data_IF_517014788181
#
_entry.id   IF_517014788181
#
_cell.length_a   1.000
_cell.length_b   1.000
_cell.length_c   1.000
_cell.angle_alpha   90.00
_cell.angle_beta   90.00
_cell.angle_gamma   90.00
#
_symmetry.space_group_name_H-M   'P 1'
#
loop_
_entity.id
_entity.type
_entity.pdbx_description
1 polymer ?
#
# COMPACT_ATOMS: atom_id res chain seq x y z
N UNK A 1 24.26 -34.39 3.17
CA UNK A 1 24.29 -33.72 4.19
C UNK A 1 22.99 -32.84 4.37
N UNK A 2 22.61 -32.62 5.45
CA UNK A 2 21.30 -31.84 5.52
C UNK A 2 22.11 -30.63 6.54
N UNK A 3 21.41 -29.63 5.26
CA UNK A 3 22.08 -28.46 5.95
C UNK A 3 20.59 -27.94 7.11
N UNK A 4 21.40 -27.69 8.11
CA UNK A 4 20.31 -27.10 9.71
C UNK A 4 20.14 -25.50 9.34
N UNK A 5 19.61 -24.93 9.31
CA UNK A 5 18.58 -23.89 9.37
C UNK A 5 19.27 -22.91 10.96
N UNK A 6 19.71 -21.53 9.97
CA UNK A 6 20.25 -20.80 11.14
C UNK A 6 19.24 -19.98 11.96
N UNK A 7 18.92 -19.90 13.30
CA UNK A 7 18.17 -19.16 14.05
C UNK A 7 18.64 -17.94 14.04
N UNK A 8 17.66 -16.92 13.02
CA UNK A 8 17.61 -15.57 13.27
C UNK A 8 17.01 -14.29 14.17
N UNK A 9 16.42 -14.98 15.01
CA UNK A 9 15.12 -14.06 15.85
C UNK A 9 15.70 -13.71 17.40
N UNK A 10 17.17 -14.27 17.95
CA UNK A 10 16.80 -13.82 19.37
C UNK A 10 17.38 -12.77 19.75
N UNK A 11 18.19 -12.02 18.67
CA UNK A 11 19.28 -10.62 18.97
C UNK A 11 18.01 -9.04 18.82
N UNK A 12 16.88 -9.40 18.22
CA UNK A 12 16.14 -7.84 18.11
C UNK A 12 15.21 -8.09 19.46
N UNK A 13 14.78 -8.65 19.90
CA UNK A 13 14.14 -8.90 21.23
C UNK A 13 14.56 -8.06 22.20
N UNK A 14 15.70 -8.26 22.56
CA UNK A 14 16.92 -7.40 23.89
C UNK A 14 17.09 -6.03 24.12
N UNK A 15 16.78 -5.70 22.38
CA UNK A 15 16.62 -4.00 22.40
C UNK A 15 15.78 -2.77 22.67
N UNK A 16 14.49 -3.79 22.26
CA UNK A 16 13.17 -2.79 22.46
C UNK A 16 13.11 -2.55 23.78
N UNK A 17 13.53 -3.68 25.07
CA UNK A 17 13.01 -3.66 26.85
C UNK A 17 13.79 -2.44 27.33
N UNK A 18 15.03 -2.18 26.63
CA UNK A 18 16.45 -1.08 27.15
C UNK A 18 15.56 0.40 26.88
N UNK A 19 15.05 0.54 25.92
CA UNK A 19 14.75 1.52 25.59
C UNK A 19 13.38 2.67 26.25
N UNK A 20 12.15 1.35 26.84
CA UNK A 20 11.48 1.95 27.65
C UNK A 20 11.46 2.33 29.10
N UNK A 21 12.84 1.52 29.58
CA UNK A 21 13.02 1.94 31.02
C UNK A 21 13.47 3.05 31.10
N UNK A 22 13.78 3.53 30.12
CA UNK A 22 14.63 5.12 30.20
C UNK A 22 13.62 6.97 30.13
N UNK A 23 12.31 6.19 29.85
CA UNK A 23 11.49 7.37 29.55
C UNK A 23 10.60 7.71 30.85
N UNK A 24 10.80 6.68 31.95
CA UNK A 24 10.01 7.06 33.03
C UNK A 24 10.12 8.17 34.16
N UNK A 25 11.77 8.52 33.88
CA UNK A 25 12.59 9.59 35.29
C UNK A 25 12.48 10.84 34.94
N UNK A 26 11.43 11.45 34.07
CA UNK A 26 11.81 13.20 34.09
C UNK A 26 10.13 14.18 34.64
N UNK A 27 9.42 13.52 34.65
CA UNK A 27 7.98 13.81 35.36
C UNK A 27 8.12 14.10 36.72
N UNK A 28 8.64 15.31 37.51
CA UNK A 28 8.70 16.02 38.78
C UNK A 28 9.31 16.96 38.19
N UNK A 29 8.46 18.16 38.45
CA UNK A 29 8.56 19.39 39.38
C UNK A 29 7.46 20.09 38.73
N UNK A 30 6.26 20.31 39.47
CA UNK A 30 5.56 21.34 40.09
C UNK A 30 5.53 22.70 40.03
N UNK A 31 4.36 23.28 40.26
CA UNK A 31 3.98 24.71 39.95
C UNK A 31 4.45 25.48 41.56
N UNK A 32 5.02 27.03 40.27
CA UNK A 32 4.44 28.12 41.60
C UNK A 32 4.53 29.28 40.87
N UNK A 33 4.44 30.00 40.87
CA UNK A 33 4.31 31.66 40.95
C UNK A 33 3.73 32.23 39.56
N UNK A 34 2.62 32.28 39.68
CA UNK A 34 1.51 33.25 39.40
C UNK A 34 1.96 34.91 39.68
N UNK A 35 2.30 36.12 39.07
CA UNK A 35 2.93 37.06 39.65
C UNK A 35 1.91 38.06 38.70
N UNK A 36 1.14 38.48 38.87
CA UNK A 36 -0.01 39.47 37.84
C UNK A 36 0.98 40.42 37.97
N UNK A 37 1.68 41.16 36.58
CA UNK A 37 2.26 42.45 36.45
C UNK A 37 2.04 43.05 34.88
N UNK A 38 1.22 43.89 34.76
CA UNK A 38 0.21 44.40 33.77
C UNK A 38 1.71 44.82 32.36
N UNK A 39 1.00 43.89 31.36
CA UNK A 39 1.51 44.16 30.19
C UNK A 39 2.03 45.42 29.98
N UNK A 40 2.60 46.12 30.01
CA UNK A 40 3.51 47.21 28.96
C UNK A 40 4.70 46.33 27.81
N UNK A 41 3.45 47.04 26.50
CA UNK A 41 4.16 46.50 25.09
C UNK A 41 5.36 46.31 25.07
N UNK A 42 6.42 44.61 25.15
CA UNK A 42 7.06 44.96 25.37
C UNK A 42 7.96 45.99 24.22
N UNK A 43 8.74 46.68 24.75
CA UNK A 43 9.74 47.68 24.13
C UNK A 43 10.46 47.00 23.00
N UNK A 44 10.11 46.94 21.66
CA UNK A 44 10.67 46.14 20.63
C UNK A 44 12.19 45.82 20.54
N UNK A 45 12.38 44.83 20.73
CA UNK A 45 13.72 44.16 21.24
C UNK A 45 14.50 44.75 20.00
N UNK A 46 15.65 45.33 20.25
CA UNK A 46 16.40 46.08 19.18
C UNK A 46 17.06 44.57 18.86
N UNK A 47 17.37 44.68 17.38
CA UNK A 47 17.97 43.91 16.73
C UNK A 47 19.63 43.31 17.03
N UNK A 48 19.56 42.20 17.48
CA UNK A 48 21.25 41.49 17.93
C UNK A 48 22.17 42.40 16.70
N UNK A 49 23.38 42.64 17.77
CA UNK A 49 24.43 43.14 16.98
C UNK A 49 24.43 41.91 15.91
N UNK A 50 25.51 41.91 14.45
CA UNK A 50 25.78 41.04 14.05
C UNK A 50 27.02 39.71 14.57
N UNK A 51 26.43 38.94 14.31
CA UNK A 51 27.43 37.57 15.37
C UNK A 51 26.12 36.75 15.54
N UNK A 52 27.12 34.82 15.93
CA UNK A 52 26.23 34.11 15.95
C UNK A 52 24.91 33.71 16.62
N UNK A 53 24.49 34.81 17.48
CA UNK A 53 23.24 34.82 17.89
C UNK A 53 21.66 35.06 16.60
N UNK A 54 22.30 36.07 16.12
CA UNK A 54 21.65 36.21 14.42
C UNK A 54 21.42 35.05 14.14
N UNK A 55 22.50 34.41 13.58
CA UNK A 55 22.31 33.27 12.99
C UNK A 55 21.47 32.19 12.89
N UNK A 56 21.50 31.95 14.70
CA UNK A 56 20.69 31.06 15.69
C UNK A 56 19.01 31.50 15.24
N UNK A 57 18.73 32.64 15.45
CA UNK A 57 17.76 33.13 15.38
C UNK A 57 16.79 33.00 14.01
N UNK A 58 17.62 33.32 13.11
CA UNK A 58 17.36 33.13 11.68
C UNK A 58 16.62 31.61 10.92
N UNK A 59 17.92 30.52 11.99
CA UNK A 59 17.34 29.46 11.92
C UNK A 59 15.92 28.67 12.76
N UNK A 60 15.63 29.77 13.75
CA UNK A 60 14.67 29.42 14.67
C UNK A 60 13.49 29.88 14.15
N UNK A 61 13.54 30.91 13.28
CA UNK A 61 12.53 31.47 12.35
C UNK A 61 11.92 30.72 11.20
N UNK A 62 13.24 30.17 10.51
CA UNK A 62 12.83 29.58 9.33
C UNK A 62 12.27 27.53 9.81
N UNK A 63 12.56 27.38 11.16
CA UNK A 63 11.95 26.14 11.96
C UNK A 63 10.70 26.08 12.01
N UNK A 64 10.35 27.52 12.35
CA UNK A 64 8.51 27.90 12.84
C UNK A 64 7.80 28.59 12.12
N UNK A 65 8.25 28.88 10.78
CA UNK A 65 7.75 28.90 9.39
C UNK A 65 7.98 27.85 9.23
N UNK A 66 8.35 26.49 9.00
CA UNK A 66 8.14 25.00 8.36
C UNK A 66 7.02 24.26 9.22
N UNK A 67 7.29 24.69 11.02
CA UNK A 67 6.45 23.90 11.42
C UNK A 67 4.99 24.54 11.55
N UNK A 68 5.21 25.29 12.05
CA UNK A 68 3.76 25.76 11.54
C UNK A 68 2.71 25.29 10.59
N UNK A 69 1.54 25.50 11.44
CA UNK A 69 0.63 24.34 10.73
C UNK A 69 0.42 25.24 9.66
N UNK A 70 0.17 24.38 8.25
CA UNK A 70 -0.22 25.53 7.23
C UNK A 70 -1.99 26.20 7.65
N UNK A 71 -1.67 27.33 6.99
CA UNK A 71 -3.18 27.90 7.75
C UNK A 71 -3.82 27.26 7.33
N UNK A 72 -5.38 27.04 8.10
CA UNK A 72 -6.12 26.11 7.68
C UNK A 72 -6.98 26.36 6.63
N UNK A 73 -6.19 25.68 5.30
CA UNK A 73 -6.97 25.84 3.88
C UNK A 73 -8.66 25.80 4.24
N UNK A 74 -8.97 26.61 3.91
CA UNK A 74 -10.14 26.29 4.42
C UNK A 74 -10.57 25.94 2.86
N UNK A 75 -11.60 24.30 3.77
CA UNK A 75 -11.77 23.49 2.44
C UNK A 75 -12.91 23.89 1.80
N UNK A 76 -12.42 24.34 0.38
CA UNK A 76 -13.35 25.07 -0.85
C UNK A 76 -12.74 24.05 -1.98
N UNK A 77 -13.39 23.13 -3.18
CA UNK A 77 -13.26 22.90 -3.74
C UNK A 77 -12.45 21.59 -4.42
N UNK A 78 -13.36 20.27 -3.96
CA UNK A 78 -13.40 19.32 -4.91
C UNK A 78 -13.58 19.19 -5.91
N UNK A 79 -12.29 19.16 -6.50
CA UNK A 79 -12.05 19.27 -8.09
C UNK A 79 -12.00 17.37 -8.41
N UNK A 80 -12.98 17.06 -8.79
CA UNK A 80 -13.45 16.18 -9.23
C UNK A 80 -12.72 15.97 -10.64
N UNK A 81 -12.12 15.00 -11.24
CA UNK A 81 -12.12 14.29 -12.70
C UNK A 81 -10.67 14.38 -13.18
N UNK A 82 -9.18 13.74 -13.26
CA UNK A 82 -8.32 13.79 -13.58
C UNK A 82 -7.27 12.64 -13.13
N UNK A 83 -7.58 11.19 -13.44
CA UNK A 83 -6.97 10.12 -13.71
C UNK A 83 -6.39 10.14 -14.48
N UNK A 84 -5.44 11.20 -14.81
CA UNK A 84 -4.20 10.89 -15.62
C UNK A 84 -2.60 10.57 -14.50
N UNK A 85 -2.39 9.40 -15.25
CA UNK A 85 -0.87 9.00 -14.82
C UNK A 85 0.25 9.16 -14.72
N UNK A 86 0.79 10.53 -13.67
CA UNK A 86 1.82 11.15 -14.01
C UNK A 86 2.50 10.27 -13.17
N UNK A 87 3.67 9.51 -13.65
CA UNK A 87 4.61 8.83 -13.30
C UNK A 87 6.15 8.99 -13.00
N UNK A 88 6.02 10.55 -12.34
CA UNK A 88 7.16 11.29 -12.23
C UNK A 88 7.06 13.10 -11.31
N UNK A 89 5.71 12.89 -11.15
CA UNK A 89 5.62 14.23 -10.51
C UNK A 89 7.05 14.38 -9.46
N UNK A 90 7.56 15.40 -9.33
CA UNK A 90 8.61 15.55 -8.17
C UNK A 90 7.64 15.46 -7.04
N UNK A 91 8.36 14.68 -6.05
CA UNK A 91 7.82 14.60 -4.55
C UNK A 91 7.60 15.62 -3.80
N UNK A 92 6.61 16.24 -4.46
CA UNK A 92 6.24 17.90 -3.70
C UNK A 92 6.00 18.11 -2.30
N UNK A 93 7.03 18.97 -1.85
CA UNK A 93 7.12 18.83 -0.03
C UNK A 93 5.97 18.86 0.44
N UNK A 94 6.28 17.19 0.92
CA UNK A 94 5.28 16.17 2.11
C UNK A 94 5.18 17.44 3.63
N UNK A 95 4.36 18.42 3.30
CA UNK A 95 4.69 18.85 4.50
C UNK A 95 5.16 18.13 6.01
N UNK A 96 5.76 18.92 7.12
CA UNK A 96 6.75 18.24 8.07
C UNK A 96 5.60 17.54 8.45
N UNK A 97 5.88 15.87 8.87
CA UNK A 97 5.06 15.13 9.60
C UNK A 97 4.53 16.07 10.60
N UNK A 98 3.28 15.39 11.72
CA UNK A 98 2.73 16.26 12.77
C UNK A 98 3.25 15.78 13.83
N UNK A 99 4.06 14.54 13.75
CA UNK A 99 5.04 14.41 14.88
C UNK A 99 6.16 15.03 15.43
N UNK A 100 6.62 15.56 13.47
CA UNK A 100 7.90 16.72 13.61
C UNK A 100 8.26 17.86 14.59
N UNK A 101 7.37 18.28 14.46
CA UNK A 101 6.80 19.70 15.96
C UNK A 101 7.19 19.36 17.63
N UNK A 102 6.94 17.84 17.40
CA UNK A 102 6.86 17.81 18.98
C UNK A 102 8.39 17.05 19.10
N UNK A 103 9.08 16.65 18.06
CA UNK A 103 10.83 16.26 18.15
C UNK A 103 11.55 17.62 18.11
N UNK A 104 10.63 18.68 18.02
CA UNK A 104 12.06 19.86 17.71
C UNK A 104 11.68 20.63 18.49
N UNK A 105 10.57 20.58 19.31
CA UNK A 105 9.69 21.73 20.38
C UNK A 105 11.06 21.96 21.48
N UNK A 106 11.97 20.35 21.91
CA UNK A 106 12.65 20.88 22.89
C UNK A 106 14.05 21.73 22.56
N UNK A 107 14.55 21.36 21.32
CA UNK A 107 16.02 21.90 21.28
C UNK A 107 15.38 23.34 20.58
N UNK A 108 14.23 23.98 20.19
CA UNK A 108 14.26 24.97 20.18
C UNK A 108 14.03 25.60 21.28
N UNK A 109 13.37 25.07 22.58
CA UNK A 109 12.96 25.81 23.59
C UNK A 109 14.51 26.12 24.29
N UNK A 110 15.37 25.43 24.30
CA UNK A 110 16.92 25.42 24.92
C UNK A 110 17.50 26.59 24.08
N UNK A 111 17.40 26.86 22.81
CA UNK A 111 17.98 27.67 21.80
C UNK A 111 17.13 29.26 22.00
N UNK A 112 16.07 29.42 22.31
CA UNK A 112 15.92 30.67 22.69
C UNK A 112 15.93 31.07 23.83
N UNK A 113 16.07 29.79 25.29
CA UNK A 113 16.43 30.17 26.41
C UNK A 113 18.21 30.62 26.75
N UNK A 114 19.31 30.13 25.72
CA UNK A 114 20.39 30.53 25.63
C UNK A 114 20.32 32.09 25.11
N UNK A 115 19.51 32.04 24.21
CA UNK A 115 19.30 33.66 23.55
C UNK A 115 19.00 34.84 24.15
N UNK A 116 18.09 34.08 24.89
CA UNK A 116 17.61 35.02 26.35
C UNK A 116 18.54 35.63 27.14
N UNK A 117 19.42 34.45 27.91
CA UNK A 117 20.57 34.63 28.58
C UNK A 117 21.91 35.37 27.98
N UNK A 118 21.90 35.18 26.52
CA UNK A 118 22.71 35.73 26.21
C UNK A 118 22.66 37.61 25.63
N UNK A 119 20.91 37.98 25.85
CA UNK A 119 21.25 39.38 26.01
C UNK A 119 21.07 39.94 27.03
N UNK A 120 20.42 38.93 28.17
CA UNK A 120 21.20 39.14 29.79
C UNK A 120 22.63 39.94 29.95
N UNK A 121 23.11 38.72 29.20
CA UNK A 121 24.50 39.10 29.37
C UNK A 121 25.13 40.17 28.70
N UNK A 122 24.41 40.42 27.61
CA UNK A 122 25.03 41.72 26.47
C UNK A 122 24.45 43.08 27.98
N UNK A 123 23.62 42.69 28.31
CA UNK A 123 22.70 44.07 28.98
C UNK A 123 23.93 44.41 30.15
N UNK A 124 24.26 43.41 30.75
CA UNK A 124 25.12 43.02 31.84
C UNK A 124 26.70 43.93 31.47
N UNK A 125 27.20 43.83 30.30
CA UNK A 125 28.59 43.99 29.94
C UNK A 125 29.46 42.97 30.26
N UNK A 126 28.96 41.80 30.02
CA UNK A 126 29.71 40.64 30.10
C UNK A 126 29.75 40.03 28.64
N UNK A 127 30.27 40.46 27.70
CA UNK A 127 30.58 40.62 26.39
C UNK A 127 31.20 38.76 26.17
N UNK A 128 31.66 38.76 26.79
CA UNK A 128 32.37 37.24 26.65
C UNK A 128 31.29 35.58 26.94
N UNK A 129 30.50 35.83 28.33
CA UNK A 129 29.53 35.09 28.32
C UNK A 129 28.50 35.18 27.28
N UNK A 130 28.31 36.17 26.75
CA UNK A 130 27.17 36.24 25.43
C UNK A 130 27.25 35.49 24.60
N UNK A 131 28.68 35.69 24.12
CA UNK A 131 29.49 35.29 22.86
C UNK A 131 29.36 33.36 23.19
N UNK A 132 29.79 32.87 24.40
CA UNK A 132 29.44 31.65 24.49
C UNK A 132 28.25 30.81 24.46
N UNK A 133 26.82 31.72 24.71
CA UNK A 133 25.42 31.49 25.29
C UNK A 133 25.21 31.91 23.25
N UNK A 134 25.66 32.93 22.64
CA UNK A 134 24.90 32.52 21.30
C UNK A 134 25.26 31.02 20.32
N UNK A 135 26.89 31.27 21.06
CA UNK A 135 27.06 29.45 20.12
C UNK A 135 26.19 28.56 20.47
N UNK A 136 26.11 28.73 22.14
CA UNK A 136 25.30 27.57 22.53
C UNK A 136 23.76 27.33 21.66
N UNK A 137 23.11 28.26 21.63
CA UNK A 137 21.81 28.90 21.17
C UNK A 137 21.71 28.37 19.53
N UNK A 138 23.11 28.57 19.27
CA UNK A 138 23.59 27.86 17.48
C UNK A 138 23.65 26.78 17.12
N UNK A 139 24.26 26.21 18.22
CA UNK A 139 24.25 24.43 18.48
C UNK A 139 22.73 23.92 18.14
N UNK A 140 22.18 24.28 19.47
CA UNK A 140 20.75 23.91 19.53
C UNK A 140 19.59 24.31 18.44
N UNK A 141 19.57 25.71 17.75
CA UNK A 141 19.15 25.66 16.61
C UNK A 141 19.39 24.66 15.61
N UNK A 142 21.00 24.37 15.07
CA UNK A 142 21.29 23.03 14.35
C UNK A 142 20.84 22.02 14.27
N UNK A 143 20.74 21.52 15.78
CA UNK A 143 20.01 20.31 15.96
C UNK A 143 18.78 20.43 15.82
N UNK A 144 17.85 21.15 15.59
CA UNK A 144 16.80 21.43 15.97
C UNK A 144 16.30 21.45 14.52
N UNK A 145 17.33 21.72 13.45
CA UNK A 145 17.05 21.58 11.71
C UNK A 145 17.14 20.38 11.80
N UNK A 146 17.92 19.50 11.83
CA UNK A 146 18.93 18.31 11.52
C UNK A 146 17.55 17.77 12.04
N UNK A 147 17.05 17.73 13.40
CA UNK A 147 15.80 16.70 13.96
C UNK A 147 14.70 16.94 12.92
N UNK A 148 14.40 18.38 11.93
CA UNK A 148 13.18 18.82 11.39
C UNK A 148 13.60 17.44 10.08
N UNK A 149 14.48 17.94 9.26
CA UNK A 149 15.04 16.93 7.88
C UNK A 149 14.75 15.36 8.41
N UNK A 150 15.29 14.82 9.67
CA UNK A 150 15.38 13.64 9.96
C UNK A 150 13.64 12.86 9.24
N UNK A 151 13.08 13.85 10.50
CA UNK A 151 11.35 13.94 10.45
C UNK A 151 10.94 13.70 9.04
N UNK A 152 11.06 14.92 8.53
CA UNK A 152 10.82 14.42 7.05
C UNK A 152 11.34 13.29 6.07
N UNK A 153 12.62 13.00 6.31
CA UNK A 153 13.20 11.74 5.76
C UNK A 153 12.06 10.36 6.30
N UNK A 154 12.21 10.56 7.23
CA UNK A 154 11.15 9.28 8.06
C UNK A 154 9.46 9.19 7.39
N UNK A 155 9.21 10.64 7.33
CA UNK A 155 7.82 10.60 6.65
C UNK A 155 7.63 10.07 5.68
N UNK A 156 8.69 10.72 4.73
CA UNK A 156 9.70 10.41 3.11
C UNK A 156 8.97 8.86 2.91
N UNK A 157 10.11 8.07 3.80
CA UNK A 157 10.15 6.62 3.76
C UNK A 157 8.68 5.91 4.25
N UNK A 158 8.16 6.69 5.24
CA UNK A 158 6.64 5.38 5.35
C UNK A 158 5.95 5.60 4.31
N UNK A 159 5.77 6.76 3.42
CA UNK A 159 4.75 7.03 2.36
C UNK A 159 5.88 6.34 0.74
N UNK A 160 6.51 6.00 1.23
CA UNK A 160 7.40 4.74 0.29
C UNK A 160 7.17 3.41 0.59
N UNK A 161 7.17 3.49 1.71
CA UNK A 161 6.89 1.70 2.26
C UNK A 161 5.28 1.62 1.87
N UNK A 162 4.60 2.66 2.08
CA UNK A 162 3.13 2.32 1.46
C UNK A 162 2.94 1.71 0.08
N UNK A 163 3.24 2.88 -0.70
CA UNK A 163 3.19 2.94 -2.36
C UNK A 163 4.45 1.34 -2.28
N UNK A 164 5.51 1.46 -2.06
CA UNK A 164 5.74 -0.16 -2.81
C UNK A 164 4.79 -1.60 -2.18
N UNK A 165 4.14 -1.16 -1.28
CA UNK A 165 3.16 -2.78 -1.25
C UNK A 165 2.07 -2.81 -1.61
N UNK A 166 1.50 -1.19 -2.06
CA UNK A 166 0.30 -1.14 -3.38
C UNK A 166 1.04 -1.96 -4.44
N UNK A 167 1.77 -1.21 -4.93
CA UNK A 167 2.92 -2.19 -6.18
C UNK A 167 2.29 -3.61 -5.96
N UNK A 168 3.42 -4.18 -4.80
CA UNK A 168 3.52 -5.34 -4.93
C UNK A 168 2.21 -6.19 -4.62
N UNK A 169 1.35 -5.65 -4.15
CA UNK A 169 -0.49 -6.08 -4.31
C UNK A 169 -0.97 -6.06 -5.93
N UNK A 170 -0.66 -4.96 -6.78
CA UNK A 170 -1.05 -5.09 -8.04
C UNK A 170 0.06 -6.13 -8.81
N UNK A 171 0.99 -6.07 -8.42
CA UNK A 171 1.97 -7.19 -8.96
C UNK A 171 1.01 -8.98 -8.85
N UNK A 172 1.14 -9.06 -7.11
CA UNK A 172 0.36 -10.46 -6.95
C UNK A 172 -1.12 -10.48 -7.73
N UNK A 173 -2.04 -9.53 -7.91
CA UNK A 173 -3.47 -9.55 -8.55
C UNK A 173 -2.71 -10.02 -10.26
N UNK A 174 -1.93 -9.25 -10.62
CA UNK A 174 -1.53 -9.35 -12.46
C UNK A 174 -0.92 -10.78 -12.73
N UNK A 175 -0.66 -11.18 -11.56
CA UNK A 175 0.39 -12.71 -11.57
C UNK A 175 -0.94 -14.09 -11.55
N UNK A 176 -1.93 -13.76 -10.32
CA UNK A 176 -3.03 -14.28 -10.50
C UNK A 176 -3.71 -14.26 -11.87
N UNK A 177 -4.22 -13.09 -12.74
CA UNK A 177 -4.68 -12.74 -14.00
C UNK A 177 -4.01 -13.67 -14.88
N UNK A 178 -2.32 -13.82 -14.97
CA UNK A 178 -1.77 -14.28 -15.91
C UNK A 178 -1.74 -16.00 -15.75
N UNK A 179 -1.84 -16.39 -14.56
CA UNK A 179 -1.90 -17.60 -14.03
C UNK A 179 -3.88 -18.33 -14.29
N UNK A 180 -4.75 -17.47 -14.18
CA UNK A 180 -5.90 -17.87 -14.91
C UNK A 180 -6.04 -17.77 -16.08
N UNK A 181 -5.35 -16.66 -17.24
CA UNK A 181 -5.40 -16.92 -18.45
C UNK A 181 -4.98 -18.33 -19.05
N UNK A 182 -3.39 -18.55 -18.34
CA UNK A 182 -2.79 -20.05 -18.91
C UNK A 182 -3.56 -21.07 -18.72
N UNK A 183 -4.06 -21.00 -17.12
CA UNK A 183 -5.73 -22.01 -17.39
C UNK A 183 -6.58 -22.17 -18.35
N UNK A 184 -6.83 -21.00 -18.58
CA UNK A 184 -8.21 -20.71 -19.85
C UNK A 184 -7.70 -21.62 -21.01
N UNK A 185 -6.11 -21.17 -21.52
CA UNK A 185 -5.55 -21.67 -22.62
C UNK A 185 -5.54 -23.16 -22.50
N UNK A 186 -4.93 -23.64 -21.46
CA UNK A 186 -4.70 -24.60 -21.48
C UNK A 186 -6.27 -25.58 -21.39
N UNK A 187 -7.26 -25.39 -20.77
CA UNK A 187 -8.71 -25.87 -21.07
C UNK A 187 -9.14 -26.01 -22.66
N UNK A 188 -9.24 -24.81 -23.51
CA UNK A 188 -9.35 -24.17 -24.51
C UNK A 188 -8.39 -25.37 -25.66
N UNK A 189 -6.96 -25.91 -25.37
CA UNK A 189 -6.16 -26.34 -25.87
C UNK A 189 -6.55 -27.67 -25.60
N UNK A 190 -7.02 -28.37 -24.45
CA UNK A 190 -7.51 -29.77 -24.31
C UNK A 190 -8.82 -29.91 -25.21
N UNK A 191 -9.72 -29.31 -25.17
CA UNK A 191 -10.69 -29.32 -25.88
C UNK A 191 -10.93 -28.86 -27.56
N UNK A 192 -9.98 -28.66 -28.14
CA UNK A 192 -9.76 -28.35 -29.43
C UNK A 192 -8.78 -29.90 -29.69
N UNK A 193 -7.95 -30.41 -28.92
CA UNK A 193 -7.23 -32.01 -29.18
C UNK A 193 -8.81 -32.93 -29.19
N UNK A 194 -9.67 -32.64 -28.00
CA UNK A 194 -10.75 -34.13 -27.99
C UNK A 194 -11.26 -33.74 -29.51
N UNK A 195 -11.75 -32.60 -29.98
CA UNK A 195 -12.55 -32.42 -31.19
C UNK A 195 -11.85 -32.85 -32.03
N UNK A 196 -10.77 -32.33 -31.60
CA UNK A 196 -9.68 -33.35 -33.19
C UNK A 196 -10.05 -34.39 -33.27
N UNK A 197 -9.96 -35.43 -32.34
CA UNK A 197 -9.77 -36.69 -32.02
C UNK A 197 -10.95 -37.21 -32.55
N UNK A 198 -12.27 -36.91 -31.83
CA UNK A 198 -13.52 -37.03 -32.41
C UNK A 198 -13.57 -37.12 -33.66
N UNK A 199 -13.24 -35.99 -34.42
CA UNK A 199 -14.03 -35.51 -36.01
C UNK A 199 -12.36 -36.95 -36.80
N UNK A 200 -11.68 -37.12 -35.85
CA UNK A 200 -10.49 -37.84 -36.81
C UNK A 200 -10.89 -39.34 -37.05
N UNK A 201 -11.89 -39.43 -35.91
CA UNK A 201 -12.24 -41.62 -35.11
C UNK A 201 -13.55 -41.49 -35.91
N UNK A 202 -14.39 -39.89 -36.46
CA UNK A 202 -15.50 -39.99 -37.14
C UNK A 202 -15.41 -40.44 -38.78
N UNK A 203 -14.08 -39.86 -39.14
CA UNK A 203 -13.62 -39.91 -40.39
C UNK A 203 -13.00 -41.26 -40.54
N UNK A 204 -12.02 -42.36 -39.91
CA UNK A 204 -11.87 -43.44 -39.77
C UNK A 204 -13.10 -44.09 -39.91
N UNK A 205 -14.21 -44.03 -39.12
CA UNK A 205 -15.45 -44.60 -39.09
C UNK A 205 -16.26 -44.81 -40.45
N UNK A 206 -16.30 -43.52 -40.75
CA UNK A 206 -16.85 -43.35 -42.07
C UNK A 206 -16.33 -43.79 -43.29
N UNK A 207 -15.32 -44.35 -43.37
CA UNK A 207 -14.13 -44.62 -44.23
C UNK A 207 -14.24 -46.20 -44.17
N UNK A 208 -14.69 -46.96 -42.74
CA UNK A 208 -14.74 -48.17 -42.18
C UNK A 208 -16.12 -48.90 -43.39
N UNK A 209 -17.08 -48.08 -43.12
CA UNK A 209 -18.73 -47.90 -43.29
C UNK A 209 -18.46 -48.12 -45.03
N UNK A 210 -17.71 -47.19 -45.53
CA UNK A 210 -17.50 -47.22 -47.49
C UNK A 210 -16.94 -48.57 -47.64
N UNK A 211 -15.87 -48.74 -46.99
CA UNK A 211 -15.03 -50.15 -47.75
C UNK A 211 -16.24 -51.60 -47.09
N UNK A 212 -16.79 -51.29 -46.29
CA UNK A 212 -17.95 -52.79 -45.88
C UNK A 212 -18.68 -52.42 -46.91
N UNK A 213 -19.19 -51.43 -47.24
CA UNK A 213 -20.18 -51.39 -48.27
C UNK A 213 -19.94 -51.66 -49.81
N UNK A 214 -18.53 -51.34 -50.06
CA UNK A 214 -18.01 -51.95 -51.38
C UNK A 214 -17.43 -53.31 -51.16
N UNK A 215 -17.32 -53.98 -50.26
CA UNK A 215 -17.18 -55.59 -49.95
C UNK A 215 -18.02 -56.10 -49.74
N UNK A 216 -19.28 -55.64 -49.08
CA UNK A 216 -20.63 -56.10 -49.38
C UNK A 216 -21.63 -55.74 -51.07
N UNK A 217 -21.32 -54.95 -51.89
CA UNK A 217 -21.37 -54.91 -53.41
C UNK A 217 -20.60 -56.17 -53.51
N UNK A 218 -19.44 -56.40 -54.02
CA UNK A 218 -18.77 -57.47 -54.49
C UNK A 218 -19.61 -58.98 -54.28
N UNK A 219 -19.83 -58.96 -53.01
CA UNK A 219 -20.71 -60.15 -52.57
C UNK A 219 -21.92 -60.85 -52.47
N UNK A 220 -23.14 -59.55 -53.27
CA UNK A 220 -23.59 -59.57 -53.37
C UNK A 220 -24.40 -59.52 -55.20
N UNK A 221 -23.60 -59.59 -55.56
CA UNK A 221 -23.95 -60.07 -57.64
C UNK A 221 -23.50 -61.77 -57.31
N UNK A 222 -23.80 -62.68 -57.11
CA UNK A 222 -24.59 -64.27 -56.51
C UNK A 222 -25.35 -64.37 -57.15
N UNK A 223 -26.11 -64.57 -58.14
CA UNK A 223 -27.57 -64.52 -58.59
C UNK A 223 -28.25 -65.91 -57.57
N UNK A 224 -29.02 -65.42 -56.83
CA UNK A 224 -30.50 -66.19 -55.52
C UNK A 224 -31.14 -66.15 -56.40
N UNK A 225 -31.60 -67.46 -56.85
CA UNK A 225 -33.40 -67.26 -57.18
C UNK A 225 -34.21 -67.45 -56.39
N UNK A 226 -35.42 -67.21 -56.65
CA UNK A 226 -36.81 -67.14 -55.67
C UNK A 226 -36.97 -67.94 -54.61
N UNK A 227 -36.79 -67.32 -53.32
CA UNK A 227 -38.53 -67.81 -52.72
C UNK A 227 -39.34 -66.62 -51.96
N UNK A 228 -40.81 -66.64 -52.30
CA UNK A 228 -41.54 -65.16 -52.84
C UNK A 228 -42.63 -66.21 -50.99
N UNK A 229 -43.18 -65.13 -50.58
CA UNK A 229 -44.43 -65.08 -49.09
C UNK A 229 -44.22 -64.73 -48.21
N UNK A 230 -45.11 -64.04 -47.56
CA UNK A 230 -46.20 -63.74 -47.34
C UNK A 230 -46.50 -63.35 -45.75
N UNK A 231 -47.25 -61.97 -46.02
CA UNK A 231 -48.24 -61.78 -44.82
C UNK A 231 -47.24 -61.37 -43.40
N UNK A 232 -48.27 -60.36 -42.55
CA UNK A 232 -48.36 -58.98 -42.72
C UNK A 232 -48.95 -58.55 -41.39
N UNK A 233 -49.73 -57.73 -41.08
CA UNK A 233 -50.09 -56.85 -39.81
C UNK A 233 -48.77 -55.45 -39.66
N UNK A 234 -49.47 -54.33 -39.75
CA UNK A 234 -50.38 -53.44 -39.18
C UNK A 234 -50.16 -53.16 -37.61
N UNK A 235 -49.56 -52.27 -37.69
CA UNK A 235 -50.03 -51.22 -36.22
C UNK A 235 -49.58 -49.70 -36.30
N UNK A 236 -50.79 -49.14 -36.27
CA UNK A 236 -50.22 -47.29 -36.61
C UNK A 236 -49.49 -46.44 -35.23
N UNK A 237 -49.80 -45.44 -35.43
CA UNK A 237 -48.86 -44.82 -34.70
C UNK A 237 -49.28 -43.73 -33.29
N UNK A 238 -48.79 -43.99 -31.96
CA UNK A 238 -49.45 -43.03 -30.80
C UNK A 238 -47.95 -42.69 -29.95
N UNK A 239 -48.66 -41.44 -29.86
CA UNK A 239 -48.36 -40.57 -28.86
C UNK A 239 -47.08 -40.15 -28.38
N UNK A 240 -46.44 -38.66 -28.90
CA UNK A 240 -45.99 -38.29 -27.86
C UNK A 240 -46.21 -38.13 -26.37
N UNK A 241 -45.42 -38.49 -25.53
CA UNK A 241 -45.49 -37.03 -24.53
C UNK A 241 -44.01 -36.61 -23.86
N UNK A 242 -44.04 -34.81 -23.62
CA UNK A 242 -43.30 -34.41 -23.10
C UNK A 242 -42.68 -34.78 -21.79
N UNK A 243 -41.29 -34.54 -21.27
CA UNK A 243 -40.69 -34.31 -19.66
C UNK A 243 -39.58 -33.54 -20.07
N UNK A 244 -39.83 -32.24 -19.14
CA UNK A 244 -38.56 -31.54 -18.99
C UNK A 244 -37.95 -32.38 -17.87
N UNK A 245 -36.91 -31.77 -17.70
CA UNK A 245 -36.42 -31.87 -16.06
C UNK A 245 -36.42 -30.25 -15.56
N UNK A 246 -37.16 -29.77 -14.76
CA UNK A 246 -37.56 -29.22 -13.93
C UNK A 246 -36.48 -28.98 -13.17
N UNK A 247 -36.04 -27.47 -13.22
CA UNK A 247 -35.88 -27.15 -11.53
C UNK A 247 -34.69 -27.70 -11.02
N UNK A 248 -33.17 -26.85 -11.15
CA UNK A 248 -32.29 -26.84 -10.27
C UNK A 248 -32.48 -25.47 -9.94
N UNK A 249 -32.95 -25.22 -9.13
CA UNK A 249 -32.74 -23.47 -8.21
C UNK A 249 -31.95 -24.28 -7.18
N UNK A 250 -30.63 -24.11 -7.41
CA UNK A 250 -29.83 -24.34 -6.40
C UNK A 250 -29.62 -22.57 -5.54
N UNK A 251 -30.19 -22.58 -4.58
CA UNK A 251 -30.13 -21.71 -3.48
C UNK A 251 -28.95 -20.98 -3.45
N UNK A 252 -28.92 -19.93 -3.43
CA UNK A 252 -27.46 -18.92 -2.83
C UNK A 252 -27.36 -19.09 -1.56
N UNK A 253 -26.73 -19.70 -0.92
CA UNK A 253 -26.42 -19.35 0.27
C UNK A 253 -25.33 -18.47 -0.09
N UNK A 254 -25.66 -16.88 -0.06
CA UNK A 254 -24.69 -16.21 0.62
C UNK A 254 -23.77 -16.14 1.59
N UNK A 255 -22.19 -15.90 1.69
CA UNK A 255 -21.74 -16.09 2.59
C UNK A 255 -22.17 -14.77 3.68
N UNK A 256 -22.99 -15.44 4.93
CA UNK A 256 -23.25 -14.48 5.69
C UNK A 256 -21.80 -14.06 6.55
N UNK A 257 -21.43 -13.31 6.14
CA UNK A 257 -20.10 -12.47 7.22
C UNK A 257 -19.13 -13.28 8.55
N UNK A 258 -18.63 -13.40 8.95
CA UNK A 258 -17.95 -12.68 10.01
C UNK A 258 -16.84 -12.13 9.70
N UNK A 259 -16.57 -10.34 9.63
CA UNK A 259 -16.93 -9.79 10.83
C UNK A 259 -16.04 -10.53 11.91
N UNK A 260 -14.16 -9.97 12.31
CA UNK A 260 -13.56 -10.71 12.71
C UNK A 260 -12.27 -9.79 12.82
N UNK A 261 -12.08 -8.61 12.75
CA UNK A 261 -11.16 -7.63 13.03
C UNK A 261 -11.09 -7.05 14.63
N UNK A 262 -10.14 -7.95 15.59
CA UNK A 262 -8.89 -6.54 15.17
C UNK A 262 -7.38 -6.76 14.99
#
# INVERSE_FOLDING_TARGET
MRSRPIPRDARQRRWSQALLLALAATLGSADALAHGGGEKPLATVPAPPPGDGAKAAQILREIEGRVAPPPTAVAGEKSAGGEETAVGAPIAASGPSPGAAKVVAEPMAHAKRALQRAHGARAAGDATNARRLDAVALEWAEAARTLLRAAAAEAAAVEAAKRAREVETKLERARALLEETQARRGRAAAELERIEAEAREATRAAANVEAQRIEAGKRGAAPKAATRGARGAEQAPTAAPGAGPKGGAGKATAPVGQEGTP
#
